data_IF_393772272479
#
_entry.id   IF_393772272479
#
_cell.length_a   1.000
_cell.length_b   1.000
_cell.length_c   1.000
_cell.angle_alpha   90.00
_cell.angle_beta   90.00
_cell.angle_gamma   90.00
#
_symmetry.space_group_name_H-M   'P 1'
#
loop_
_entity.id
_entity.type
_entity.pdbx_description
1 polymer ?
2 non-polymer ?
3 non-polymer ?
4 water ?
#
# COMPACT_ATOMS: atom_id res chain seq x y z
N UNK A 21 -25.83 12.70 19.69
CA UNK A 21 -24.91 12.83 20.83
C UNK A 21 -24.93 11.60 21.73
N UNK A 22 -23.92 10.73 21.62
CA UNK A 22 -23.83 9.56 22.46
C UNK A 22 -22.44 9.46 23.04
N UNK A 23 -22.36 9.03 24.29
CA UNK A 23 -21.07 8.70 24.89
C UNK A 23 -20.79 7.21 24.88
N UNK A 24 -21.74 6.39 24.46
CA UNK A 24 -21.56 4.95 24.48
C UNK A 24 -22.53 4.34 23.49
N UNK A 25 -22.08 3.29 22.81
CA UNK A 25 -22.91 2.50 21.90
C UNK A 25 -22.53 1.05 22.12
N UNK A 26 -23.27 0.33 22.96
CA UNK A 26 -22.78 -0.96 23.39
C UNK A 26 -21.46 -0.77 24.09
N UNK A 27 -20.47 -1.60 23.73
CA UNK A 27 -19.15 -1.48 24.32
C UNK A 27 -18.24 -0.52 23.57
N UNK A 28 -18.78 0.24 22.61
CA UNK A 28 -18.05 1.38 22.08
C UNK A 28 -18.32 2.57 23.00
N UNK A 29 -17.28 2.99 23.71
CA UNK A 29 -17.37 4.00 24.75
C UNK A 29 -16.40 5.12 24.43
N UNK A 30 -16.92 6.34 24.36
CA UNK A 30 -16.05 7.49 24.20
C UNK A 30 -14.93 7.47 25.26
N UNK A 31 -13.71 7.74 24.80
CA UNK A 31 -12.41 7.67 25.46
C UNK A 31 -11.67 6.34 25.30
N UNK A 32 -12.29 5.32 24.73
CA UNK A 32 -11.60 4.05 24.59
C UNK A 32 -10.53 4.15 23.50
N UNK A 33 -9.51 3.33 23.66
CA UNK A 33 -8.50 3.11 22.63
C UNK A 33 -9.12 2.29 21.53
N UNK A 34 -8.70 2.57 20.30
CA UNK A 34 -9.37 2.02 19.14
C UNK A 34 -8.38 2.06 17.98
N UNK A 35 -8.66 1.27 16.94
CA UNK A 35 -7.99 1.35 15.65
C UNK A 35 -8.94 1.95 14.64
N UNK A 36 -8.44 2.83 13.79
CA UNK A 36 -9.24 3.41 12.73
C UNK A 36 -8.57 3.30 11.38
N UNK A 37 -9.39 3.09 10.36
CA UNK A 37 -8.90 2.97 8.98
C UNK A 37 -8.64 4.33 8.38
N UNK A 38 -7.47 4.49 7.80
CA UNK A 38 -7.09 5.71 7.10
C UNK A 38 -7.22 5.54 5.58
N UNK A 39 -6.97 6.64 4.84
CA UNK A 39 -7.15 6.60 3.37
C UNK A 39 -6.12 5.75 2.65
N UNK A 40 -4.95 5.48 3.26
CA UNK A 40 -4.00 4.50 2.75
C UNK A 40 -4.51 3.08 2.85
N UNK A 41 -5.67 2.90 3.49
CA UNK A 41 -6.28 1.60 3.80
C UNK A 41 -5.50 0.85 4.87
N UNK A 42 -4.50 1.46 5.49
CA UNK A 42 -3.91 0.91 6.69
C UNK A 42 -4.65 1.45 7.92
N UNK A 43 -4.48 0.73 9.03
CA UNK A 43 -5.20 1.02 10.26
C UNK A 43 -4.23 1.46 11.36
N UNK A 44 -4.71 2.40 12.18
CA UNK A 44 -3.85 3.15 13.08
C UNK A 44 -4.53 3.37 14.44
N UNK A 45 -3.73 3.28 15.49
CA UNK A 45 -4.28 3.49 16.82
C UNK A 45 -4.69 4.93 17.08
N UNK A 46 -5.71 5.05 17.90
CA UNK A 46 -6.17 6.35 18.34
C UNK A 46 -7.15 6.19 19.48
N UNK A 47 -7.91 7.25 19.72
CA UNK A 47 -8.92 7.28 20.76
C UNK A 47 -10.28 7.61 20.17
N UNK A 48 -11.33 6.93 20.63
CA UNK A 48 -12.70 7.25 20.24
C UNK A 48 -13.13 8.51 20.99
N UNK A 49 -13.36 9.61 20.27
CA UNK A 49 -13.65 10.90 20.93
C UNK A 49 -15.10 11.32 20.77
N UNK A 50 -15.87 10.70 19.88
CA UNK A 50 -17.28 11.07 19.75
C UNK A 50 -18.02 9.94 19.03
N UNK A 51 -19.31 9.84 19.34
CA UNK A 51 -20.23 8.97 18.62
C UNK A 51 -21.39 9.84 18.19
N UNK A 52 -21.71 9.83 16.88
CA UNK A 52 -22.69 10.74 16.28
C UNK A 52 -23.71 9.93 15.49
N UNK A 53 -24.98 10.25 15.65
CA UNK A 53 -26.01 9.72 14.78
C UNK A 53 -26.12 10.67 13.60
N UNK A 54 -25.94 10.15 12.39
CA UNK A 54 -26.00 10.97 11.19
C UNK A 54 -26.75 10.16 10.16
N UNK A 55 -27.95 10.62 9.81
CA UNK A 55 -28.76 9.88 8.88
C UNK A 55 -29.21 8.58 9.50
N UNK A 56 -29.05 7.48 8.76
CA UNK A 56 -29.67 6.22 9.19
C UNK A 56 -28.88 5.48 10.27
N UNK A 57 -27.60 5.81 10.46
CA UNK A 57 -26.80 5.06 11.40
C UNK A 57 -25.89 5.94 12.24
N UNK A 58 -24.83 5.34 12.76
CA UNK A 58 -23.90 6.02 13.63
C UNK A 58 -22.55 6.18 12.94
N UNK A 59 -21.86 7.25 13.28
CA UNK A 59 -20.47 7.43 12.93
C UNK A 59 -19.65 7.58 14.19
N UNK A 60 -18.35 7.26 14.08
CA UNK A 60 -17.44 7.18 15.20
C UNK A 60 -16.25 8.07 14.91
N UNK A 61 -16.06 9.08 15.74
CA UNK A 61 -14.98 10.04 15.52
C UNK A 61 -13.74 9.56 16.26
N UNK A 62 -12.64 9.40 15.53
CA UNK A 62 -11.40 8.89 16.07
C UNK A 62 -10.35 9.98 15.98
N UNK A 63 -9.65 10.23 17.08
CA UNK A 63 -8.44 11.03 17.07
C UNK A 63 -7.24 10.09 17.06
N UNK A 64 -6.49 10.12 15.97
CA UNK A 64 -5.35 9.24 15.84
C UNK A 64 -4.22 9.74 16.71
N UNK A 65 -3.29 8.86 17.02
CA UNK A 65 -2.18 9.23 17.88
C UNK A 65 -1.34 10.36 17.28
N UNK A 66 -1.36 10.54 15.97
CA UNK A 66 -0.67 11.69 15.37
C UNK A 66 -1.51 12.95 15.37
N UNK A 67 -2.65 12.92 16.05
CA UNK A 67 -3.61 14.01 16.26
C UNK A 67 -4.56 14.25 15.09
N UNK A 68 -4.42 13.56 13.96
CA UNK A 68 -5.44 13.63 12.92
C UNK A 68 -6.76 13.07 13.42
N UNK A 69 -7.85 13.50 12.78
CA UNK A 69 -9.19 13.04 13.17
C UNK A 69 -9.97 12.58 11.95
N UNK A 70 -10.76 11.52 12.13
CA UNK A 70 -11.65 11.00 11.09
C UNK A 70 -12.96 10.57 11.69
N UNK A 71 -14.03 10.77 10.93
CA UNK A 71 -15.36 10.32 11.28
C UNK A 71 -15.64 9.07 10.45
N UNK A 72 -15.75 7.94 11.13
CA UNK A 72 -15.69 6.63 10.48
C UNK A 72 -16.95 5.80 10.72
N UNK A 73 -17.30 4.96 9.75
CA UNK A 73 -18.33 3.96 9.97
C UNK A 73 -17.82 2.88 10.94
N UNK A 74 -18.77 2.15 11.53
CA UNK A 74 -18.40 1.14 12.52
C UNK A 74 -17.63 -0.03 11.96
N UNK A 75 -17.70 -0.26 10.66
CA UNK A 75 -16.88 -1.31 10.05
C UNK A 75 -15.49 -0.80 9.68
N UNK A 76 -15.18 0.46 9.97
CA UNK A 76 -13.87 1.04 9.74
C UNK A 76 -13.18 1.42 11.03
N UNK A 77 -13.62 0.84 12.14
CA UNK A 77 -12.90 0.88 13.40
C UNK A 77 -12.75 -0.56 13.89
N UNK A 78 -11.72 -0.79 14.68
CA UNK A 78 -11.44 -2.10 15.26
C UNK A 78 -10.98 -1.95 16.71
N UNK A 79 -11.28 -2.96 17.51
CA UNK A 79 -10.87 -2.91 18.90
C UNK A 79 -9.38 -3.12 19.01
N UNK A 80 -8.77 -2.47 20.00
CA UNK A 80 -7.34 -2.57 20.27
C UNK A 80 -7.05 -3.71 21.24
N UNK A 81 -7.40 -4.91 20.81
CA UNK A 81 -7.08 -6.14 21.52
C UNK A 81 -7.17 -7.28 20.54
N UNK A 82 -6.53 -8.39 20.92
CA UNK A 82 -6.53 -9.55 20.05
C UNK A 82 -7.70 -10.44 20.42
N UNK A 83 -8.51 -10.89 19.46
CA UNK A 83 -9.69 -11.65 19.82
C UNK A 83 -9.32 -13.04 20.30
N UNK A 84 -10.07 -13.59 21.26
CA UNK A 84 -9.87 -14.99 21.61
C UNK A 84 -10.02 -15.85 20.36
N UNK A 85 -9.02 -16.67 20.09
CA UNK A 85 -9.20 -17.75 19.15
C UNK A 85 -10.39 -18.55 19.63
N UNK A 86 -11.19 -19.05 18.70
CA UNK A 86 -12.44 -19.72 18.99
C UNK A 86 -13.53 -18.70 19.26
N UNK A 87 -13.26 -17.40 19.14
CA UNK A 87 -14.28 -16.42 18.80
C UNK A 87 -14.08 -15.91 17.38
N UNK A 88 -13.16 -16.49 16.65
CA UNK A 88 -12.98 -16.24 15.22
C UNK A 88 -13.36 -17.49 14.45
N UNK A 89 -13.88 -17.25 13.25
CA UNK A 89 -14.37 -18.30 12.36
C UNK A 89 -14.08 -17.87 10.94
N UNK A 90 -14.23 -18.82 10.03
CA UNK A 90 -14.11 -18.50 8.62
C UNK A 90 -15.17 -17.47 8.26
N UNK A 91 -14.71 -16.34 7.69
CA UNK A 91 -15.59 -15.23 7.43
C UNK A 91 -15.47 -14.05 8.39
N UNK A 92 -14.82 -14.24 9.53
CA UNK A 92 -14.61 -13.14 10.48
C UNK A 92 -13.90 -11.97 9.81
N UNK A 93 -14.36 -10.77 10.15
CA UNK A 93 -13.82 -9.51 9.62
C UNK A 93 -12.79 -8.97 10.60
N UNK A 94 -11.53 -8.88 10.15
CA UNK A 94 -10.42 -8.60 11.02
C UNK A 94 -9.49 -7.59 10.38
N UNK A 95 -8.63 -7.03 11.22
CA UNK A 95 -7.47 -6.26 10.85
C UNK A 95 -6.28 -7.12 11.23
N UNK A 96 -5.32 -7.24 10.32
CA UNK A 96 -4.19 -8.13 10.54
C UNK A 96 -2.88 -7.44 10.23
N UNK A 97 -1.83 -7.89 10.91
CA UNK A 97 -0.49 -7.40 10.61
C UNK A 97 0.01 -7.90 9.26
N UNK A 98 0.57 -6.96 8.50
CA UNK A 98 1.20 -7.21 7.21
C UNK A 98 2.65 -6.71 7.27
N UNK A 99 3.59 -7.58 6.88
CA UNK A 99 5.00 -7.22 6.78
C UNK A 99 5.34 -6.66 5.39
N UNK A 100 5.82 -5.41 5.35
CA UNK A 100 6.13 -4.65 4.13
C UNK A 100 7.62 -4.38 4.16
N UNK A 101 8.39 -5.33 3.69
CA UNK A 101 9.83 -5.27 3.89
C UNK A 101 10.15 -5.40 5.37
N UNK A 102 10.77 -4.37 5.94
CA UNK A 102 11.10 -4.32 7.37
C UNK A 102 10.10 -3.49 8.17
N UNK A 103 8.99 -3.13 7.57
CA UNK A 103 7.97 -2.32 8.17
C UNK A 103 6.79 -3.23 8.47
N UNK A 104 5.93 -2.81 9.39
CA UNK A 104 4.72 -3.55 9.73
C UNK A 104 3.54 -2.60 9.66
N UNK A 105 2.47 -3.03 8.99
CA UNK A 105 1.25 -2.25 8.83
C UNK A 105 0.07 -3.12 9.25
N UNK A 106 -1.06 -2.48 9.54
CA UNK A 106 -2.31 -3.16 9.84
C UNK A 106 -3.24 -2.96 8.66
N UNK A 107 -3.86 -4.04 8.20
CA UNK A 107 -4.70 -3.97 6.99
C UNK A 107 -5.87 -4.94 7.15
N UNK A 108 -7.02 -4.58 6.59
CA UNK A 108 -8.23 -5.36 6.80
C UNK A 108 -8.29 -6.60 5.92
N UNK A 109 -9.02 -7.60 6.41
CA UNK A 109 -9.22 -8.84 5.70
C UNK A 109 -10.28 -9.71 6.32
N UNK A 110 -10.36 -10.91 5.79
CA UNK A 110 -11.30 -11.94 6.17
C UNK A 110 -10.53 -13.19 6.58
N UNK A 111 -10.99 -13.83 7.67
CA UNK A 111 -10.43 -15.12 8.07
C UNK A 111 -10.88 -16.20 7.08
N UNK A 112 -9.90 -16.85 6.46
CA UNK A 112 -10.11 -17.92 5.50
C UNK A 112 -9.88 -19.30 6.09
N UNK A 113 -9.09 -19.40 7.16
CA UNK A 113 -8.76 -20.64 7.86
C UNK A 113 -8.49 -20.32 9.31
N UNK A 114 -8.93 -21.18 10.21
CA UNK A 114 -8.57 -21.08 11.62
C UNK A 114 -7.48 -22.10 11.96
N UNK A 115 -6.82 -21.94 13.11
CA UNK A 115 -5.69 -22.82 13.45
C UNK A 115 -6.02 -24.31 13.39
N UNK A 116 -5.14 -25.06 12.73
CA UNK A 116 -5.25 -26.51 12.71
C UNK A 116 -3.86 -27.10 12.50
N UNK A 117 -3.80 -28.44 12.39
CA UNK A 117 -2.52 -29.12 12.23
C UNK A 117 -1.87 -28.73 10.90
N UNK A 118 -2.63 -28.82 9.81
CA UNK A 118 -2.04 -28.59 8.50
C UNK A 118 -1.43 -27.20 8.38
N UNK A 119 -1.99 -26.18 9.08
CA UNK A 119 -1.49 -24.82 8.94
C UNK A 119 -0.65 -24.37 10.11
N UNK A 120 -0.22 -25.32 10.95
CA UNK A 120 0.67 -25.03 12.08
C UNK A 120 0.05 -23.98 13.02
N UNK A 121 -1.25 -24.14 13.26
CA UNK A 121 -2.00 -23.38 14.25
C UNK A 121 -1.95 -21.87 13.96
N UNK A 122 -2.15 -21.52 12.70
CA UNK A 122 -2.21 -20.13 12.28
C UNK A 122 -3.57 -19.83 11.64
N UNK A 123 -3.85 -18.54 11.47
CA UNK A 123 -5.00 -18.06 10.73
C UNK A 123 -4.59 -17.64 9.33
N UNK A 124 -5.27 -18.15 8.33
CA UNK A 124 -5.11 -17.64 6.97
C UNK A 124 -6.00 -16.42 6.79
N UNK A 125 -5.41 -15.31 6.33
CA UNK A 125 -6.11 -14.06 6.10
C UNK A 125 -6.11 -13.73 4.61
N UNK A 126 -7.30 -13.44 4.09
CA UNK A 126 -7.49 -12.92 2.74
C UNK A 126 -7.69 -11.41 2.93
N UNK A 127 -6.68 -10.63 2.56
CA UNK A 127 -6.72 -9.19 2.75
C UNK A 127 -7.59 -8.54 1.68
N UNK A 128 -8.13 -7.35 2.00
CA UNK A 128 -9.07 -6.67 1.11
C UNK A 128 -8.51 -6.39 -0.28
N UNK A 129 -7.19 -6.35 -0.44
CA UNK A 129 -6.58 -6.08 -1.72
C UNK A 129 -6.21 -7.33 -2.48
N UNK A 130 -6.60 -8.50 -2.01
CA UNK A 130 -6.30 -9.73 -2.69
C UNK A 130 -5.08 -10.48 -2.21
N UNK A 131 -4.26 -9.91 -1.32
CA UNK A 131 -3.15 -10.64 -0.77
C UNK A 131 -3.64 -11.68 0.26
N UNK A 132 -2.82 -12.69 0.51
CA UNK A 132 -3.14 -13.70 1.51
C UNK A 132 -1.88 -14.02 2.33
N UNK A 133 -2.05 -14.23 3.64
CA UNK A 133 -0.91 -14.60 4.48
C UNK A 133 -1.44 -15.32 5.71
N UNK A 134 -0.57 -16.11 6.31
CA UNK A 134 -0.83 -16.70 7.61
C UNK A 134 -0.33 -15.78 8.72
N UNK A 135 -1.16 -15.61 9.76
CA UNK A 135 -0.78 -14.81 10.92
C UNK A 135 -1.13 -15.58 12.19
N UNK A 136 -0.61 -15.10 13.31
CA UNK A 136 -0.94 -15.66 14.61
C UNK A 136 -2.03 -14.87 15.29
N UNK A 137 -2.52 -15.43 16.41
CA UNK A 137 -3.61 -14.81 17.14
C UNK A 137 -3.23 -13.41 17.64
N UNK A 138 -1.96 -13.19 17.96
CA UNK A 138 -1.51 -11.92 18.48
C UNK A 138 -1.25 -10.91 17.39
N UNK A 139 -1.65 -11.24 16.16
CA UNK A 139 -1.47 -10.36 15.02
C UNK A 139 -2.80 -9.95 14.41
N UNK A 140 -3.88 -10.13 15.14
CA UNK A 140 -5.23 -9.88 14.67
C UNK A 140 -5.97 -8.96 15.62
N UNK A 141 -6.90 -8.18 15.08
CA UNK A 141 -7.78 -7.28 15.81
C UNK A 141 -9.17 -7.41 15.22
N UNK A 142 -10.22 -7.44 16.05
CA UNK A 142 -11.58 -7.56 15.51
C UNK A 142 -12.19 -6.22 15.11
N UNK A 143 -12.75 -6.17 13.90
CA UNK A 143 -13.46 -4.96 13.48
C UNK A 143 -14.74 -4.83 14.31
N UNK A 144 -15.08 -3.60 14.68
CA UNK A 144 -16.06 -3.37 15.75
C UNK A 144 -17.46 -3.75 15.30
N UNK A 145 -17.89 -3.26 14.13
CA UNK A 145 -19.24 -3.47 13.63
C UNK A 145 -19.17 -3.93 12.18
N UNK A 146 -18.76 -5.18 11.95
CA UNK A 146 -18.71 -5.69 10.59
C UNK A 146 -20.11 -5.88 10.03
N UNK A 147 -20.20 -5.87 8.71
CA UNK A 147 -21.45 -6.21 8.06
C UNK A 147 -21.76 -7.68 8.31
N UNK A 148 -23.05 -8.00 8.35
CA UNK A 148 -23.43 -9.39 8.64
C UNK A 148 -22.89 -10.33 7.57
N UNK A 149 -23.03 -9.96 6.30
CA UNK A 149 -22.29 -10.60 5.20
C UNK A 149 -20.97 -9.86 5.10
N UNK A 150 -19.94 -10.42 5.76
CA UNK A 150 -18.78 -9.61 6.13
C UNK A 150 -18.01 -9.07 4.93
N UNK A 151 -18.09 -9.74 3.80
CA UNK A 151 -17.39 -9.31 2.59
C UNK A 151 -18.00 -8.09 1.92
N UNK A 152 -19.18 -7.65 2.32
CA UNK A 152 -19.89 -6.67 1.49
C UNK A 152 -19.25 -5.28 1.50
N UNK A 153 -18.26 -5.02 2.38
CA UNK A 153 -17.57 -3.74 2.40
C UNK A 153 -16.19 -3.80 1.75
N UNK A 154 -15.89 -4.89 1.03
CA UNK A 154 -14.65 -4.99 0.26
C UNK A 154 -14.82 -4.21 -1.03
N UNK A 155 -13.93 -3.22 -1.23
CA UNK A 155 -14.04 -2.29 -2.35
C UNK A 155 -13.71 -2.95 -3.69
N UNK A 156 -12.70 -3.81 -3.73
CA UNK A 156 -12.31 -4.49 -4.96
C UNK A 156 -13.34 -5.58 -5.25
N UNK A 157 -14.08 -5.40 -6.35
CA UNK A 157 -15.21 -6.28 -6.66
C UNK A 157 -14.74 -7.71 -6.90
N UNK A 158 -13.64 -7.90 -7.64
CA UNK A 158 -13.18 -9.27 -7.87
C UNK A 158 -12.83 -9.95 -6.56
N UNK A 159 -12.22 -9.20 -5.62
CA UNK A 159 -11.92 -9.75 -4.31
C UNK A 159 -13.19 -10.07 -3.52
N UNK A 160 -14.11 -9.10 -3.47
CA UNK A 160 -15.39 -9.27 -2.80
C UNK A 160 -16.10 -10.53 -3.28
N UNK A 161 -16.19 -10.68 -4.59
CA UNK A 161 -16.91 -11.82 -5.16
C UNK A 161 -16.21 -13.13 -4.84
N UNK A 162 -14.87 -13.14 -4.88
CA UNK A 162 -14.16 -14.33 -4.48
C UNK A 162 -14.46 -14.72 -3.04
N UNK A 163 -14.39 -13.77 -2.11
CA UNK A 163 -14.65 -14.07 -0.70
C UNK A 163 -16.06 -14.60 -0.50
N UNK A 164 -17.04 -13.97 -1.13
CA UNK A 164 -18.40 -14.46 -1.01
C UNK A 164 -18.48 -15.91 -1.43
N UNK A 165 -17.88 -16.23 -2.59
CA UNK A 165 -17.90 -17.61 -3.09
C UNK A 165 -17.18 -18.54 -2.13
N UNK A 166 -16.01 -18.13 -1.65
CA UNK A 166 -15.20 -18.93 -0.76
C UNK A 166 -15.94 -19.26 0.54
N UNK A 167 -16.49 -18.23 1.20
CA UNK A 167 -17.14 -18.45 2.48
C UNK A 167 -18.40 -19.30 2.30
N UNK A 168 -19.11 -19.10 1.21
CA UNK A 168 -20.34 -19.84 0.96
C UNK A 168 -20.06 -21.32 0.75
N UNK A 169 -18.96 -21.63 0.05
CA UNK A 169 -18.63 -23.02 -0.29
C UNK A 169 -17.83 -23.72 0.78
N UNK A 170 -17.25 -22.97 1.70
CA UNK A 170 -16.37 -23.55 2.70
C UNK A 170 -17.10 -24.67 3.45
N UNK A 171 -16.43 -25.80 3.73
CA UNK A 171 -15.02 -26.17 3.52
C UNK A 171 -14.64 -26.68 2.15
N UNK A 172 -15.50 -26.58 1.15
CA UNK A 172 -15.20 -27.18 -0.15
C UNK A 172 -14.38 -26.19 -0.98
N UNK A 173 -13.08 -26.43 -1.03
CA UNK A 173 -12.09 -25.51 -1.59
C UNK A 173 -11.26 -26.21 -2.66
N UNK A 174 -11.56 -26.01 -3.94
CA UNK A 174 -10.67 -26.52 -4.99
C UNK A 174 -9.28 -25.94 -4.84
N UNK A 175 -8.29 -26.81 -4.72
CA UNK A 175 -6.89 -26.38 -4.62
C UNK A 175 -6.01 -27.34 -5.42
N UNK A 176 -4.88 -26.85 -5.90
CA UNK A 176 -3.96 -27.74 -6.61
C UNK A 176 -2.80 -28.13 -5.71
N UNK A 177 -2.37 -29.38 -5.84
CA UNK A 177 -1.26 -29.91 -5.07
C UNK A 177 0.03 -29.60 -5.81
N UNK A 178 0.93 -28.88 -5.16
CA UNK A 178 2.20 -28.48 -5.76
C UNK A 178 3.33 -28.93 -4.87
N UNK A 179 4.50 -29.11 -5.46
CA UNK A 179 5.67 -29.43 -4.67
C UNK A 179 6.82 -28.50 -5.03
N UNK A 180 7.73 -28.34 -4.07
CA UNK A 180 8.89 -27.49 -4.26
C UNK A 180 9.64 -27.93 -5.51
N UNK A 181 10.06 -26.96 -6.33
CA UNK A 181 10.77 -27.23 -7.56
C UNK A 181 9.92 -27.33 -8.80
N UNK A 182 8.60 -27.50 -8.65
CA UNK A 182 7.73 -27.60 -9.81
C UNK A 182 7.72 -26.33 -10.63
N UNK A 183 7.76 -26.47 -11.94
CA UNK A 183 7.74 -25.36 -12.87
C UNK A 183 6.31 -25.22 -13.42
N UNK A 184 5.74 -24.02 -13.28
CA UNK A 184 4.38 -23.74 -13.72
C UNK A 184 4.34 -22.33 -14.29
N UNK A 185 3.25 -22.03 -14.99
CA UNK A 185 2.95 -20.68 -15.42
C UNK A 185 2.08 -20.01 -14.35
N UNK A 186 2.43 -18.79 -14.00
CA UNK A 186 1.66 -18.00 -13.03
C UNK A 186 1.30 -16.66 -13.66
N UNK A 187 0.06 -16.24 -13.45
CA UNK A 187 -0.43 -14.97 -13.98
C UNK A 187 0.05 -13.79 -13.16
N UNK A 188 0.37 -12.69 -13.85
CA UNK A 188 0.75 -11.43 -13.23
C UNK A 188 0.50 -10.31 -14.23
N UNK A 189 -0.21 -9.28 -13.80
CA UNK A 189 -0.56 -8.14 -14.66
C UNK A 189 -1.13 -8.61 -16.01
N UNK A 190 -2.02 -9.60 -15.95
CA UNK A 190 -2.81 -9.99 -17.12
C UNK A 190 -2.12 -10.90 -18.11
N UNK A 191 -0.85 -11.25 -17.91
CA UNK A 191 -0.15 -12.22 -18.75
C UNK A 191 0.42 -13.35 -17.89
N UNK A 192 0.95 -14.37 -18.56
CA UNK A 192 1.39 -15.60 -17.90
C UNK A 192 2.91 -15.70 -17.95
N UNK A 193 3.49 -16.06 -16.82
CA UNK A 193 4.92 -15.98 -16.58
C UNK A 193 5.48 -17.33 -16.20
N UNK A 194 6.64 -17.67 -16.76
CA UNK A 194 7.37 -18.84 -16.31
C UNK A 194 7.77 -18.64 -14.85
N UNK A 195 7.44 -19.61 -14.00
CA UNK A 195 7.69 -19.47 -12.58
C UNK A 195 8.03 -20.83 -11.98
N UNK A 196 8.37 -20.82 -10.70
CA UNK A 196 8.77 -22.02 -9.98
C UNK A 196 8.21 -21.98 -8.59
N UNK A 197 7.72 -23.12 -8.12
CA UNK A 197 7.31 -23.29 -6.74
C UNK A 197 8.54 -23.40 -5.85
N UNK A 198 8.71 -22.42 -4.97
CA UNK A 198 9.87 -22.43 -4.08
C UNK A 198 9.58 -23.11 -2.74
N UNK A 199 8.33 -23.06 -2.28
CA UNK A 199 7.99 -23.51 -0.95
C UNK A 199 6.47 -23.70 -0.91
N UNK A 200 6.04 -24.67 -0.13
CA UNK A 200 4.64 -24.93 0.16
C UNK A 200 4.45 -24.70 1.65
N UNK A 201 3.43 -23.92 2.02
CA UNK A 201 3.09 -23.68 3.43
C UNK A 201 1.57 -23.74 3.57
N UNK A 202 1.06 -24.84 4.08
CA UNK A 202 -0.38 -25.00 4.18
C UNK A 202 -1.07 -24.76 2.87
N UNK A 203 -2.01 -23.81 2.85
CA UNK A 203 -2.78 -23.51 1.66
C UNK A 203 -2.12 -22.46 0.76
N UNK A 204 -0.86 -22.12 1.01
CA UNK A 204 -0.12 -21.13 0.23
C UNK A 204 1.10 -21.77 -0.44
N UNK A 205 1.48 -21.22 -1.58
CA UNK A 205 2.73 -21.56 -2.24
C UNK A 205 3.50 -20.29 -2.50
N UNK A 206 4.81 -20.37 -2.39
CA UNK A 206 5.70 -19.26 -2.70
C UNK A 206 6.25 -19.46 -4.10
N UNK A 207 5.94 -18.52 -4.98
CA UNK A 207 6.21 -18.61 -6.41
C UNK A 207 7.35 -17.65 -6.70
N UNK A 208 8.37 -18.17 -7.37
CA UNK A 208 9.45 -17.37 -7.94
C UNK A 208 9.14 -17.12 -9.40
N UNK A 209 9.07 -15.85 -9.78
CA UNK A 209 8.96 -15.47 -11.18
C UNK A 209 10.36 -15.49 -11.81
N UNK A 210 10.58 -16.38 -12.79
CA UNK A 210 11.95 -16.64 -13.19
C UNK A 210 12.56 -15.51 -14.00
N UNK A 211 11.73 -14.72 -14.69
CA UNK A 211 12.26 -13.63 -15.52
C UNK A 211 12.87 -12.51 -14.68
N UNK A 212 12.19 -12.10 -13.62
CA UNK A 212 12.67 -10.95 -12.87
C UNK A 212 12.90 -11.22 -11.38
N UNK A 213 12.73 -12.46 -10.94
CA UNK A 213 13.12 -12.88 -9.61
C UNK A 213 12.23 -12.30 -8.50
N UNK A 214 11.06 -11.80 -8.86
CA UNK A 214 10.05 -11.47 -7.85
C UNK A 214 9.56 -12.76 -7.21
N UNK A 215 9.15 -12.67 -5.93
CA UNK A 215 8.60 -13.83 -5.23
C UNK A 215 7.29 -13.42 -4.62
N UNK A 216 6.35 -14.35 -4.61
CA UNK A 216 5.00 -14.02 -4.16
C UNK A 216 4.36 -15.24 -3.56
N UNK A 217 3.75 -15.07 -2.38
CA UNK A 217 2.91 -16.10 -1.80
C UNK A 217 1.52 -16.03 -2.41
N UNK A 218 1.01 -17.17 -2.90
CA UNK A 218 -0.27 -17.25 -3.59
C UNK A 218 -1.07 -18.42 -3.04
N UNK A 219 -2.37 -18.20 -2.85
CA UNK A 219 -3.27 -19.26 -2.41
C UNK A 219 -3.36 -20.37 -3.44
N UNK A 220 -3.29 -21.62 -2.98
CA UNK A 220 -3.27 -22.80 -3.86
C UNK A 220 -4.60 -23.02 -4.58
N UNK A 221 -5.66 -22.32 -4.20
CA UNK A 221 -6.89 -22.29 -4.94
C UNK A 221 -7.04 -21.12 -5.90
N UNK A 222 -5.98 -20.31 -6.09
CA UNK A 222 -6.04 -19.18 -6.99
C UNK A 222 -5.94 -19.60 -8.45
N UNK A 223 -6.80 -19.05 -9.31
CA UNK A 223 -6.68 -19.32 -10.74
C UNK A 223 -5.53 -18.55 -11.39
N UNK A 224 -4.73 -17.85 -10.59
CA UNK A 224 -3.49 -17.31 -11.13
C UNK A 224 -2.44 -18.39 -11.32
N UNK A 225 -2.60 -19.53 -10.66
CA UNK A 225 -1.74 -20.70 -10.87
C UNK A 225 -2.28 -21.49 -12.06
N UNK A 226 -1.45 -21.67 -13.10
CA UNK A 226 -1.97 -22.36 -14.29
C UNK A 226 -2.68 -23.67 -13.99
N UNK A 227 -2.15 -24.56 -13.14
CA UNK A 227 -2.87 -25.83 -12.87
C UNK A 227 -4.24 -25.64 -12.29
N UNK A 228 -4.44 -24.57 -11.50
CA UNK A 228 -5.73 -24.32 -10.89
C UNK A 228 -6.67 -23.71 -11.91
N UNK A 229 -6.12 -22.85 -12.76
CA UNK A 229 -6.85 -22.27 -13.86
C UNK A 229 -7.36 -23.35 -14.80
N UNK A 230 -6.70 -24.51 -14.84
CA UNK A 230 -7.16 -25.61 -15.68
C UNK A 230 -8.06 -26.57 -14.92
N UNK A 231 -7.75 -26.92 -13.67
CA UNK A 231 -8.68 -27.72 -12.88
C UNK A 231 -10.06 -27.07 -12.86
N UNK A 232 -10.10 -25.75 -12.69
CA UNK A 232 -11.39 -25.06 -12.67
C UNK A 232 -12.07 -25.15 -14.01
N UNK A 233 -11.33 -24.93 -15.10
CA UNK A 233 -11.95 -25.05 -16.41
C UNK A 233 -12.47 -26.46 -16.63
N UNK A 234 -11.70 -27.47 -16.19
CA UNK A 234 -12.13 -28.85 -16.36
C UNK A 234 -13.49 -29.09 -15.71
N UNK A 235 -13.76 -28.41 -14.60
CA UNK A 235 -15.09 -28.49 -14.00
C UNK A 235 -16.01 -27.50 -14.72
N UNK B 21 -14.30 13.25 -28.31
CA UNK B 21 -13.57 12.22 -29.05
C UNK B 21 -12.26 12.76 -29.61
N UNK B 22 -11.26 12.85 -28.74
CA UNK B 22 -9.92 13.34 -29.12
C UNK B 22 -9.06 12.14 -29.48
N UNK B 23 -9.05 11.74 -30.74
CA UNK B 23 -8.14 10.65 -31.08
C UNK B 23 -6.70 11.00 -30.72
N UNK B 24 -6.38 12.28 -30.51
CA UNK B 24 -5.03 12.71 -30.18
C UNK B 24 -5.06 13.93 -29.27
N UNK B 25 -4.03 14.04 -28.44
CA UNK B 25 -3.82 15.23 -27.62
C UNK B 25 -2.31 15.33 -27.42
N UNK B 26 -1.66 16.18 -28.20
CA UNK B 26 -0.22 16.14 -28.26
C UNK B 26 0.24 14.77 -28.69
N UNK B 27 1.28 14.26 -28.03
CA UNK B 27 1.78 12.94 -28.38
C UNK B 27 0.96 11.83 -27.77
N UNK B 28 -0.09 12.14 -27.00
CA UNK B 28 -1.03 11.11 -26.59
C UNK B 28 -1.92 10.74 -27.78
N UNK B 29 -2.19 9.45 -27.92
CA UNK B 29 -2.95 8.94 -29.06
C UNK B 29 -3.54 7.59 -28.69
N UNK B 30 -4.81 7.39 -29.04
CA UNK B 30 -5.48 6.12 -28.87
C UNK B 30 -4.62 5.01 -29.49
N UNK B 31 -4.69 3.82 -28.88
CA UNK B 31 -3.96 2.59 -29.12
C UNK B 31 -2.56 2.60 -28.50
N UNK B 32 -2.06 3.72 -27.98
CA UNK B 32 -0.71 3.71 -27.40
C UNK B 32 -0.69 2.88 -26.12
N UNK B 33 0.49 2.34 -25.83
CA UNK B 33 0.73 1.76 -24.53
C UNK B 33 0.89 2.87 -23.52
N UNK B 34 0.44 2.59 -22.28
CA UNK B 34 0.35 3.62 -21.27
C UNK B 34 0.33 2.95 -19.90
N UNK B 35 0.66 3.72 -18.87
CA UNK B 35 0.45 3.35 -17.48
C UNK B 35 -0.73 4.13 -16.93
N UNK B 36 -1.54 3.47 -16.11
CA UNK B 36 -2.64 4.14 -15.44
C UNK B 36 -2.64 3.84 -13.96
N UNK B 37 -3.14 4.82 -13.19
CA UNK B 37 -3.21 4.71 -11.74
C UNK B 37 -4.48 3.99 -11.32
N UNK B 38 -4.36 3.04 -10.39
CA UNK B 38 -5.51 2.30 -9.89
C UNK B 38 -5.83 2.77 -8.46
N UNK B 39 -6.94 2.25 -7.93
CA UNK B 39 -7.38 2.71 -6.61
C UNK B 39 -6.51 2.23 -5.46
N UNK B 40 -5.68 1.21 -5.68
CA UNK B 40 -4.63 0.87 -4.75
C UNK B 40 -3.53 1.93 -4.70
N UNK B 41 -3.58 2.92 -5.60
CA UNK B 41 -2.58 3.97 -5.77
C UNK B 41 -1.32 3.42 -6.44
N UNK B 42 -1.34 2.19 -6.89
CA UNK B 42 -0.27 1.63 -7.72
C UNK B 42 -0.64 1.81 -9.18
N UNK B 43 0.37 1.75 -10.04
CA UNK B 43 0.20 2.07 -11.45
C UNK B 43 0.49 0.83 -12.28
N UNK B 44 -0.26 0.67 -13.39
CA UNK B 44 -0.29 -0.59 -14.11
C UNK B 44 -0.38 -0.32 -15.60
N UNK B 45 0.22 -1.22 -16.39
CA UNK B 45 0.28 -1.00 -17.83
C UNK B 45 -1.03 -1.39 -18.50
N UNK B 46 -1.31 -0.72 -19.60
CA UNK B 46 -2.52 -0.94 -20.35
C UNK B 46 -2.42 -0.23 -21.67
N UNK B 47 -3.58 -0.02 -22.28
CA UNK B 47 -3.71 0.63 -23.58
C UNK B 47 -4.70 1.78 -23.47
N UNK B 48 -4.36 2.89 -24.09
CA UNK B 48 -5.24 4.05 -24.15
C UNK B 48 -6.31 3.81 -25.21
N UNK B 49 -7.58 3.73 -24.82
CA UNK B 49 -8.62 3.33 -25.76
C UNK B 49 -9.61 4.45 -26.09
N UNK B 50 -9.55 5.59 -25.40
CA UNK B 50 -10.39 6.73 -25.73
C UNK B 50 -9.85 7.98 -25.08
N UNK B 51 -10.08 9.12 -25.73
CA UNK B 51 -9.87 10.44 -25.13
C UNK B 51 -11.17 11.21 -25.32
N UNK B 52 -11.61 11.89 -24.27
CA UNK B 52 -12.85 12.66 -24.36
C UNK B 52 -12.65 14.02 -23.75
N UNK B 53 -13.03 15.06 -24.52
CA UNK B 53 -13.03 16.42 -24.01
C UNK B 53 -14.32 16.63 -23.25
N UNK B 54 -14.20 17.09 -22.02
CA UNK B 54 -15.33 17.01 -21.11
C UNK B 54 -15.21 18.12 -20.07
N UNK B 55 -16.17 19.04 -20.08
CA UNK B 55 -16.09 20.21 -19.25
C UNK B 55 -14.81 20.99 -19.50
N UNK B 56 -13.98 21.17 -18.47
CA UNK B 56 -12.80 22.03 -18.62
C UNK B 56 -11.61 21.39 -19.33
N UNK B 57 -11.38 20.09 -19.14
CA UNK B 57 -10.18 19.44 -19.64
C UNK B 57 -10.49 18.16 -20.39
N UNK B 58 -9.55 17.21 -20.29
CA UNK B 58 -9.65 15.94 -20.98
C UNK B 58 -9.54 14.79 -19.99
N UNK B 59 -10.10 13.64 -20.37
CA UNK B 59 -10.00 12.40 -19.62
C UNK B 59 -9.60 11.27 -20.55
N UNK B 60 -8.86 10.30 -19.99
CA UNK B 60 -8.19 9.28 -20.79
C UNK B 60 -8.67 7.92 -20.30
N UNK B 61 -9.23 7.14 -21.22
CA UNK B 61 -9.79 5.84 -20.87
C UNK B 61 -8.74 4.77 -21.11
N UNK B 62 -8.44 3.98 -20.07
CA UNK B 62 -7.36 3.00 -20.13
C UNK B 62 -7.92 1.60 -19.96
N UNK B 63 -7.54 0.69 -20.85
CA UNK B 63 -7.79 -0.71 -20.67
C UNK B 63 -6.52 -1.36 -20.14
N UNK B 64 -6.56 -1.80 -18.88
CA UNK B 64 -5.39 -2.41 -18.28
C UNK B 64 -5.18 -3.81 -18.83
N UNK B 65 -3.95 -4.28 -18.72
CA UNK B 65 -3.62 -5.58 -19.26
C UNK B 65 -4.37 -6.71 -18.58
N UNK B 66 -4.92 -6.50 -17.37
CA UNK B 66 -5.78 -7.51 -16.77
C UNK B 66 -7.24 -7.36 -17.17
N UNK B 67 -7.53 -6.56 -18.20
CA UNK B 67 -8.86 -6.28 -18.76
C UNK B 67 -9.69 -5.27 -17.96
N UNK B 68 -9.27 -4.83 -16.78
CA UNK B 68 -9.99 -3.76 -16.12
C UNK B 68 -9.96 -2.48 -16.95
N UNK B 69 -10.88 -1.56 -16.63
CA UNK B 69 -10.94 -0.27 -17.32
C UNK B 69 -11.15 0.87 -16.33
N UNK B 70 -10.57 2.03 -16.66
CA UNK B 70 -10.69 3.23 -15.84
C UNK B 70 -10.67 4.47 -16.74
N UNK B 71 -11.47 5.47 -16.37
CA UNK B 71 -11.39 6.80 -16.98
C UNK B 71 -10.59 7.72 -16.08
N UNK B 72 -9.46 8.22 -16.57
CA UNK B 72 -8.47 8.88 -15.74
C UNK B 72 -8.15 10.29 -16.23
N UNK B 73 -7.84 11.17 -15.28
CA UNK B 73 -7.29 12.47 -15.62
C UNK B 73 -5.84 12.34 -16.08
N UNK B 74 -5.35 13.38 -16.76
CA UNK B 74 -4.05 13.33 -17.40
C UNK B 74 -2.88 13.25 -16.43
N UNK B 75 -3.11 13.57 -15.17
CA UNK B 75 -2.10 13.41 -14.12
C UNK B 75 -2.12 12.02 -13.51
N UNK B 76 -3.02 11.13 -13.96
CA UNK B 76 -3.16 9.76 -13.48
C UNK B 76 -2.84 8.74 -14.56
N UNK B 77 -2.15 9.19 -15.61
CA UNK B 77 -1.56 8.36 -16.66
C UNK B 77 -0.10 8.77 -16.77
N UNK B 78 0.73 7.81 -17.15
CA UNK B 78 2.17 7.99 -17.34
C UNK B 78 2.59 7.27 -18.61
N UNK B 79 3.64 7.81 -19.23
CA UNK B 79 4.16 7.20 -20.44
C UNK B 79 4.89 5.91 -20.11
N UNK B 80 4.79 4.92 -21.01
CA UNK B 80 5.52 3.66 -20.89
C UNK B 80 6.92 3.78 -21.45
N UNK B 81 7.68 4.76 -20.97
CA UNK B 81 9.11 4.85 -21.26
C UNK B 81 9.81 5.51 -20.07
N UNK B 82 11.12 5.35 -20.00
CA UNK B 82 11.90 5.98 -18.95
C UNK B 82 12.39 7.33 -19.45
N UNK B 83 12.11 8.42 -18.75
CA UNK B 83 12.51 9.73 -19.26
C UNK B 83 14.01 9.82 -19.36
N UNK B 84 14.54 10.54 -20.33
CA UNK B 84 15.97 10.87 -20.28
C UNK B 84 16.25 11.68 -19.03
N UNK B 85 17.36 11.36 -18.37
CA UNK B 85 17.72 12.03 -17.13
C UNK B 85 17.75 13.54 -17.29
N UNK B 86 18.19 14.03 -18.46
CA UNK B 86 18.30 15.47 -18.65
C UNK B 86 16.97 16.15 -18.91
N UNK B 87 15.86 15.42 -18.90
CA UNK B 87 14.55 16.03 -18.93
C UNK B 87 13.88 16.09 -17.57
N UNK B 88 14.50 15.53 -16.54
CA UNK B 88 13.98 15.59 -15.18
C UNK B 88 14.69 16.66 -14.33
N UNK B 89 13.96 17.14 -13.33
CA UNK B 89 14.40 18.20 -12.43
C UNK B 89 13.73 18.02 -11.07
N UNK B 90 14.24 18.75 -10.07
CA UNK B 90 13.59 18.73 -8.77
C UNK B 90 12.19 19.29 -8.91
N UNK B 91 11.20 18.53 -8.48
CA UNK B 91 9.80 18.81 -8.74
C UNK B 91 9.14 17.96 -9.80
N UNK B 92 9.90 17.23 -10.63
CA UNK B 92 9.30 16.43 -11.69
C UNK B 92 8.32 15.42 -11.12
N UNK B 93 7.17 15.28 -11.77
CA UNK B 93 6.12 14.35 -11.37
C UNK B 93 6.33 13.03 -12.10
N UNK B 94 6.58 11.94 -11.32
CA UNK B 94 7.03 10.67 -11.89
C UNK B 94 6.28 9.54 -11.22
N UNK B 95 6.36 8.38 -11.86
CA UNK B 95 5.99 7.10 -11.29
C UNK B 95 7.30 6.34 -11.14
N UNK B 96 7.52 5.73 -9.97
CA UNK B 96 8.79 5.07 -9.70
C UNK B 96 8.55 3.69 -9.15
N UNK B 97 9.55 2.83 -9.34
CA UNK B 97 9.50 1.50 -8.75
C UNK B 97 9.70 1.55 -7.25
N UNK B 98 8.87 0.78 -6.55
CA UNK B 98 8.93 0.59 -5.11
C UNK B 98 9.10 -0.90 -4.86
N UNK B 99 10.10 -1.26 -4.05
CA UNK B 99 10.51 -2.64 -3.83
C UNK B 99 10.45 -2.96 -2.37
N UNK B 100 9.71 -4.02 -2.02
CA UNK B 100 9.60 -4.50 -0.65
C UNK B 100 10.55 -5.65 -0.33
N UNK B 101 11.38 -6.06 -1.29
CA UNK B 101 12.29 -7.16 -1.12
C UNK B 101 11.88 -8.38 -1.92
N UNK B 102 10.58 -8.55 -2.15
CA UNK B 102 10.13 -9.65 -3.00
C UNK B 102 9.24 -9.20 -4.13
N UNK B 103 8.37 -8.20 -3.91
CA UNK B 103 7.46 -7.67 -4.92
C UNK B 103 7.93 -6.29 -5.37
N UNK B 104 7.50 -5.89 -6.58
CA UNK B 104 7.78 -4.58 -7.13
C UNK B 104 6.48 -3.95 -7.56
N UNK B 105 6.29 -2.67 -7.20
CA UNK B 105 5.11 -1.93 -7.57
C UNK B 105 5.53 -0.58 -8.13
N UNK B 106 4.63 0.02 -8.87
CA UNK B 106 4.84 1.37 -9.40
C UNK B 106 3.97 2.35 -8.62
N UNK B 107 4.58 3.45 -8.15
CA UNK B 107 3.86 4.39 -7.30
C UNK B 107 4.34 5.80 -7.63
N UNK B 108 3.46 6.76 -7.52
CA UNK B 108 3.79 8.12 -7.92
C UNK B 108 4.59 8.87 -6.86
N UNK B 109 5.33 9.87 -7.34
CA UNK B 109 6.18 10.67 -6.48
C UNK B 109 6.66 11.91 -7.20
N UNK B 110 7.62 12.56 -6.52
CA UNK B 110 8.30 13.78 -6.94
C UNK B 110 9.78 13.51 -6.96
N UNK B 111 10.49 13.98 -7.99
CA UNK B 111 11.96 13.94 -7.97
C UNK B 111 12.46 14.96 -6.95
N UNK B 112 13.17 14.48 -5.93
CA UNK B 112 13.74 15.34 -4.89
C UNK B 112 15.21 15.65 -5.11
N UNK B 113 15.92 14.80 -5.85
CA UNK B 113 17.35 14.95 -6.14
C UNK B 113 17.57 14.28 -7.48
N UNK B 114 18.36 14.88 -8.34
CA UNK B 114 18.83 14.24 -9.55
C UNK B 114 20.23 13.66 -9.32
N UNK B 115 20.67 12.78 -10.21
CA UNK B 115 21.98 12.11 -10.00
C UNK B 115 23.13 13.08 -9.75
N UNK B 116 23.94 12.78 -8.74
CA UNK B 116 25.11 13.60 -8.49
C UNK B 116 26.17 12.76 -7.78
N UNK B 117 27.30 13.39 -7.48
CA UNK B 117 28.40 12.60 -6.93
C UNK B 117 28.03 12.02 -5.57
N UNK B 118 27.52 12.86 -4.65
CA UNK B 118 27.28 12.41 -3.28
C UNK B 118 26.18 11.35 -3.22
N UNK B 119 25.20 11.37 -4.12
CA UNK B 119 24.16 10.36 -4.05
C UNK B 119 24.45 9.19 -4.97
N UNK B 120 25.69 9.07 -5.47
CA UNK B 120 26.11 7.94 -6.29
C UNK B 120 25.24 7.83 -7.54
N UNK B 121 24.92 8.99 -8.10
CA UNK B 121 24.29 9.12 -9.41
C UNK B 121 22.94 8.40 -9.48
N UNK B 122 22.10 8.69 -8.48
CA UNK B 122 20.74 8.17 -8.40
C UNK B 122 19.74 9.32 -8.26
N UNK B 123 18.46 9.00 -8.50
CA UNK B 123 17.37 9.94 -8.25
C UNK B 123 16.77 9.64 -6.89
N UNK B 124 16.63 10.68 -6.07
CA UNK B 124 15.85 10.56 -4.84
C UNK B 124 14.40 10.87 -5.14
N UNK B 125 13.51 9.95 -4.79
CA UNK B 125 12.09 10.08 -5.03
C UNK B 125 11.37 10.22 -3.69
N UNK B 126 10.51 11.23 -3.61
CA UNK B 126 9.55 11.43 -2.52
C UNK B 126 8.20 10.94 -3.02
N UNK B 127 7.78 9.78 -2.54
CA UNK B 127 6.52 9.20 -2.97
C UNK B 127 5.34 9.89 -2.30
N UNK B 128 4.18 9.82 -2.97
CA UNK B 128 2.97 10.53 -2.51
C UNK B 128 2.54 10.16 -1.11
N UNK B 129 2.89 8.97 -0.60
CA UNK B 129 2.51 8.55 0.73
C UNK B 129 3.57 8.87 1.78
N UNK B 130 4.62 9.62 1.40
CA UNK B 130 5.65 10.03 2.33
C UNK B 130 6.90 9.20 2.35
N UNK B 131 6.93 8.06 1.66
CA UNK B 131 8.12 7.25 1.61
C UNK B 131 9.14 7.92 0.71
N UNK B 132 10.42 7.61 0.94
CA UNK B 132 11.50 8.12 0.10
C UNK B 132 12.49 7.01 -0.21
N UNK B 133 12.96 7.00 -1.46
CA UNK B 133 13.99 6.05 -1.85
C UNK B 133 14.84 6.62 -2.97
N UNK B 134 16.04 6.05 -3.11
CA UNK B 134 16.86 6.26 -4.29
C UNK B 134 16.55 5.20 -5.35
N UNK B 135 16.42 5.65 -6.60
CA UNK B 135 16.16 4.80 -7.74
C UNK B 135 17.08 5.21 -8.89
N UNK B 136 17.14 4.35 -9.90
CA UNK B 136 17.86 4.67 -11.12
C UNK B 136 16.92 5.19 -12.20
N UNK B 137 17.54 5.70 -13.27
CA UNK B 137 16.79 6.26 -14.38
C UNK B 137 15.85 5.24 -15.00
N UNK B 138 16.23 3.96 -14.98
CA UNK B 138 15.42 2.93 -15.59
C UNK B 138 14.29 2.46 -14.70
N UNK B 139 14.11 3.09 -13.54
CA UNK B 139 13.02 2.78 -12.62
C UNK B 139 11.98 3.90 -12.57
N UNK B 140 12.01 4.84 -13.53
CA UNK B 140 11.11 5.98 -13.57
C UNK B 140 10.29 6.03 -14.84
N UNK B 141 9.10 6.60 -14.73
CA UNK B 141 8.18 6.88 -15.82
C UNK B 141 7.66 8.30 -15.63
N UNK B 142 7.49 9.08 -16.70
CA UNK B 142 6.97 10.44 -16.54
C UNK B 142 5.45 10.50 -16.61
N UNK B 143 4.83 11.18 -15.64
CA UNK B 143 3.39 11.39 -15.69
C UNK B 143 3.07 12.32 -16.85
N UNK B 144 2.00 11.99 -17.60
CA UNK B 144 1.76 12.62 -18.91
C UNK B 144 1.42 14.09 -18.77
N UNK B 145 0.46 14.43 -17.92
CA UNK B 145 -0.04 15.80 -17.80
C UNK B 145 -0.09 16.20 -16.34
N UNK B 146 1.06 16.47 -15.74
CA UNK B 146 1.10 16.87 -14.34
C UNK B 146 0.49 18.24 -14.14
N UNK B 147 0.03 18.49 -12.92
CA UNK B 147 -0.54 19.80 -12.60
C UNK B 147 0.56 20.86 -12.58
N UNK B 148 0.14 22.10 -12.83
CA UNK B 148 1.07 23.21 -12.93
C UNK B 148 1.95 23.30 -11.69
N UNK B 149 1.34 23.19 -10.52
CA UNK B 149 2.06 22.98 -9.27
C UNK B 149 2.05 21.48 -9.01
N UNK B 150 3.22 20.85 -9.11
CA UNK B 150 3.25 19.39 -9.23
C UNK B 150 2.70 18.69 -7.99
N UNK B 151 2.82 19.32 -6.81
CA UNK B 151 2.37 18.73 -5.55
C UNK B 151 0.86 18.77 -5.36
N UNK B 152 0.12 19.50 -6.19
CA UNK B 152 -1.26 19.82 -5.82
C UNK B 152 -2.18 18.62 -5.93
N UNK B 153 -1.76 17.52 -6.56
CA UNK B 153 -2.54 16.30 -6.59
C UNK B 153 -2.04 15.25 -5.59
N UNK B 154 -1.23 15.65 -4.61
CA UNK B 154 -0.87 14.76 -3.52
C UNK B 154 -1.99 14.75 -2.48
N UNK B 155 -2.55 13.55 -2.23
CA UNK B 155 -3.72 13.45 -1.36
C UNK B 155 -3.39 13.72 0.10
N UNK B 156 -2.28 13.19 0.60
CA UNK B 156 -1.90 13.38 2.00
C UNK B 156 -1.47 14.83 2.20
N UNK B 157 -2.22 15.58 3.00
CA UNK B 157 -1.95 17.01 3.12
C UNK B 157 -0.58 17.27 3.73
N UNK B 158 -0.17 16.50 4.73
CA UNK B 158 1.12 16.76 5.32
C UNK B 158 2.23 16.49 4.30
N UNK B 159 2.06 15.46 3.47
CA UNK B 159 3.03 15.21 2.40
C UNK B 159 3.04 16.34 1.39
N UNK B 160 1.85 16.74 0.94
CA UNK B 160 1.72 17.82 -0.04
C UNK B 160 2.41 19.08 0.45
N UNK B 161 2.09 19.49 1.68
CA UNK B 161 2.68 20.72 2.21
C UNK B 161 4.19 20.60 2.28
N UNK B 162 4.70 19.43 2.64
CA UNK B 162 6.14 19.24 2.72
C UNK B 162 6.79 19.40 1.35
N UNK B 163 6.19 18.81 0.33
CA UNK B 163 6.76 18.90 -1.02
C UNK B 163 6.77 20.34 -1.49
N UNK B 164 5.68 21.06 -1.24
CA UNK B 164 5.61 22.46 -1.69
C UNK B 164 6.75 23.26 -1.06
N UNK B 165 6.92 23.13 0.24
CA UNK B 165 8.01 23.81 0.92
C UNK B 165 9.35 23.38 0.34
N UNK B 166 9.55 22.06 0.17
CA UNK B 166 10.82 21.51 -0.28
C UNK B 166 11.19 22.02 -1.68
N UNK B 167 10.27 21.89 -2.65
CA UNK B 167 10.59 22.31 -4.01
C UNK B 167 10.76 23.82 -4.05
N UNK B 168 9.99 24.54 -3.25
CA UNK B 168 10.10 25.99 -3.26
C UNK B 168 11.44 26.45 -2.68
N UNK B 169 11.89 25.81 -1.60
CA UNK B 169 13.14 26.19 -0.96
C UNK B 169 14.37 25.64 -1.70
N UNK B 170 14.21 24.62 -2.55
CA UNK B 170 15.37 23.97 -3.15
C UNK B 170 16.23 25.00 -3.88
N UNK B 171 17.57 24.95 -3.74
CA UNK B 171 18.42 23.95 -3.10
C UNK B 171 18.74 24.20 -1.64
N UNK B 172 17.99 25.08 -0.98
CA UNK B 172 18.19 25.27 0.45
C UNK B 172 17.51 24.13 1.18
N UNK B 173 18.31 23.19 1.68
CA UNK B 173 17.82 21.94 2.26
C UNK B 173 18.43 21.70 3.63
N UNK B 174 17.81 22.19 4.69
CA UNK B 174 18.30 21.88 6.03
C UNK B 174 18.26 20.38 6.30
N UNK B 175 19.40 19.84 6.76
CA UNK B 175 19.54 18.43 7.12
C UNK B 175 20.39 18.30 8.37
N UNK B 176 20.31 17.14 9.00
CA UNK B 176 21.15 16.82 10.16
C UNK B 176 22.19 15.80 9.76
N UNK B 177 23.40 16.01 10.27
CA UNK B 177 24.47 15.04 10.09
C UNK B 177 24.32 13.95 11.13
N UNK B 178 24.24 12.72 10.69
CA UNK B 178 24.16 11.57 11.57
C UNK B 178 25.26 10.59 11.24
N UNK B 179 25.67 9.84 12.24
CA UNK B 179 26.72 8.83 12.10
C UNK B 179 26.18 7.47 12.53
N UNK B 180 26.69 6.43 11.87
CA UNK B 180 26.37 5.07 12.27
C UNK B 180 26.59 4.92 13.76
N UNK B 181 25.68 4.18 14.42
CA UNK B 181 25.71 3.96 15.85
C UNK B 181 25.04 5.04 16.69
N UNK B 182 24.76 6.21 16.13
CA UNK B 182 24.23 7.32 16.91
C UNK B 182 22.83 7.01 17.43
N UNK B 183 22.58 7.40 18.68
CA UNK B 183 21.30 7.16 19.33
C UNK B 183 20.49 8.44 19.27
N UNK B 184 19.27 8.36 18.76
CA UNK B 184 18.41 9.51 18.62
C UNK B 184 16.97 9.06 18.84
N UNK B 185 16.09 10.05 19.00
CA UNK B 185 14.67 9.82 19.02
C UNK B 185 14.12 10.02 17.62
N UNK B 186 13.26 9.10 17.18
CA UNK B 186 12.60 9.20 15.88
C UNK B 186 11.09 9.09 16.08
N UNK B 187 10.36 9.91 15.34
CA UNK B 187 8.89 9.90 15.38
C UNK B 187 8.32 8.67 14.68
N UNK B 188 7.28 8.09 15.28
CA UNK B 188 6.46 7.10 14.61
C UNK B 188 5.08 7.17 15.26
N UNK B 189 4.05 7.46 14.45
CA UNK B 189 2.66 7.47 14.92
C UNK B 189 2.43 8.48 16.04
N UNK B 190 3.02 9.65 15.91
CA UNK B 190 2.76 10.78 16.78
C UNK B 190 3.49 10.77 18.11
N UNK B 191 4.37 9.80 18.35
CA UNK B 191 5.18 9.78 19.55
C UNK B 191 6.64 9.53 19.17
N UNK B 192 7.53 9.90 20.10
CA UNK B 192 8.95 9.68 19.92
C UNK B 192 9.35 8.28 20.39
N UNK B 193 10.36 7.71 19.72
CA UNK B 193 10.82 6.36 20.01
C UNK B 193 12.34 6.32 20.09
N UNK B 194 12.84 5.47 20.98
CA UNK B 194 14.28 5.24 21.02
C UNK B 194 14.73 4.56 19.74
N UNK B 195 15.75 5.12 19.10
CA UNK B 195 16.19 4.59 17.82
C UNK B 195 17.69 4.75 17.66
N UNK B 196 18.21 4.06 16.64
CA UNK B 196 19.63 4.03 16.34
C UNK B 196 19.84 4.19 14.84
N UNK B 197 20.87 4.97 14.49
CA UNK B 197 21.28 5.14 13.10
C UNK B 197 22.10 3.93 12.68
N UNK B 198 21.58 3.16 11.73
CA UNK B 198 22.30 1.99 11.23
C UNK B 198 23.21 2.28 10.05
N UNK B 199 22.92 3.33 9.29
CA UNK B 199 23.56 3.50 8.00
C UNK B 199 23.15 4.83 7.41
N UNK B 200 24.07 5.46 6.69
CA UNK B 200 23.84 6.71 6.00
C UNK B 200 24.05 6.45 4.51
N UNK B 201 23.10 6.88 3.68
CA UNK B 201 23.18 6.72 2.23
C UNK B 201 22.71 8.03 1.60
N UNK B 202 23.65 8.88 1.20
CA UNK B 202 23.25 10.13 0.60
C UNK B 202 22.45 10.96 1.59
N UNK B 203 21.27 11.41 1.14
CA UNK B 203 20.35 12.21 1.95
C UNK B 203 19.40 11.37 2.80
N UNK B 204 19.62 10.07 2.89
CA UNK B 204 18.77 9.16 3.64
C UNK B 204 19.57 8.53 4.77
N UNK B 205 18.88 8.25 5.87
CA UNK B 205 19.45 7.51 6.99
C UNK B 205 18.57 6.31 7.28
N UNK B 206 19.19 5.19 7.58
CA UNK B 206 18.48 3.98 7.96
C UNK B 206 18.38 3.94 9.48
N UNK B 207 17.16 3.96 9.99
CA UNK B 207 16.86 4.06 11.42
C UNK B 207 16.31 2.72 11.89
N UNK B 208 16.88 2.22 12.99
CA UNK B 208 16.38 1.03 13.68
C UNK B 208 15.57 1.50 14.88
N UNK B 209 14.30 1.13 14.92
CA UNK B 209 13.50 1.34 16.12
C UNK B 209 13.83 0.23 17.12
N UNK B 210 14.34 0.61 18.28
CA UNK B 210 15.00 -0.37 19.14
C UNK B 210 14.00 -1.29 19.83
N UNK B 211 12.80 -0.80 20.13
CA UNK B 211 11.81 -1.60 20.84
C UNK B 211 11.31 -2.78 20.00
N UNK B 212 10.93 -2.54 18.74
CA UNK B 212 10.34 -3.63 17.93
C UNK B 212 11.14 -4.05 16.70
N UNK B 213 12.31 -3.45 16.45
CA UNK B 213 13.24 -3.88 15.40
C UNK B 213 12.76 -3.61 13.97
N UNK B 214 11.71 -2.83 13.78
CA UNK B 214 11.47 -2.30 12.44
C UNK B 214 12.65 -1.43 12.00
N UNK B 215 12.90 -1.40 10.70
CA UNK B 215 13.89 -0.51 10.13
C UNK B 215 13.24 0.39 9.10
N UNK B 216 13.75 1.62 8.99
CA UNK B 216 13.16 2.57 8.05
C UNK B 216 14.22 3.51 7.50
N UNK B 217 14.18 3.73 6.20
CA UNK B 217 14.95 4.79 5.57
C UNK B 217 14.18 6.09 5.63
N UNK B 218 14.83 7.14 6.15
CA UNK B 218 14.21 8.44 6.38
C UNK B 218 15.10 9.54 5.83
N UNK B 219 14.48 10.53 5.22
CA UNK B 219 15.18 11.70 4.71
C UNK B 219 15.81 12.47 5.86
N UNK B 220 17.08 12.87 5.68
CA UNK B 220 17.83 13.53 6.75
C UNK B 220 17.36 14.95 7.03
N UNK B 221 16.45 15.51 6.24
CA UNK B 221 15.78 16.76 6.56
C UNK B 221 14.36 16.57 7.09
N UNK B 222 13.99 15.35 7.43
CA UNK B 222 12.68 15.07 8.00
C UNK B 222 12.62 15.45 9.46
N UNK B 223 11.55 16.15 9.85
CA UNK B 223 11.35 16.48 11.26
C UNK B 223 10.94 15.27 12.09
N UNK B 224 10.78 14.10 11.48
CA UNK B 224 10.64 12.89 12.28
C UNK B 224 11.93 12.54 13.02
N UNK B 225 13.06 13.06 12.57
CA UNK B 225 14.32 12.88 13.28
C UNK B 225 14.42 14.02 14.29
N UNK B 226 14.51 13.67 15.57
CA UNK B 226 14.44 14.69 16.63
C UNK B 226 15.43 15.82 16.44
N UNK B 227 16.69 15.57 16.07
CA UNK B 227 17.62 16.69 15.84
C UNK B 227 17.16 17.65 14.76
N UNK B 228 16.46 17.17 13.75
CA UNK B 228 15.94 18.03 12.69
C UNK B 228 14.70 18.72 13.27
N UNK B 229 13.83 17.98 13.93
CA UNK B 229 12.73 18.59 14.64
C UNK B 229 13.23 19.75 15.50
N UNK B 230 14.28 19.48 16.28
CA UNK B 230 14.86 20.48 17.18
C UNK B 230 15.55 21.59 16.39
N UNK B 231 16.55 21.23 15.57
CA UNK B 231 17.24 22.21 14.76
C UNK B 231 16.26 23.14 14.06
N UNK B 232 15.06 22.65 13.77
CA UNK B 232 14.02 23.47 13.16
C UNK B 232 13.18 24.22 14.19
N UNK B 233 13.06 23.71 15.41
CA UNK B 233 12.37 24.45 16.48
C UNK B 233 13.34 25.21 17.37
N UNK B 234 14.65 25.08 17.16
CA UNK B 234 15.62 25.84 17.91
C UNK B 234 15.26 27.32 17.89
N UNK B 235 14.99 27.88 19.06
CA UNK B 235 14.58 29.27 19.19
C UNK B 235 15.60 30.09 19.97
#
# INVERSE_FOLDING_TARGET
GSSHHHHHHSSGENLYFQGGELSKDGDLIVSMRILGKKRTKTWHKGTLIAIQTVGPGKKYKVKFDNKGKSLLSGNHIAYDYHPPADKLYVGSRVVAKYKDGNQVWLYAGIVAETPNVKNKLRFLIFFDDGYASYVTQSELYPICRPLKKTWEDIEDISCRDFIEEYVTAYPNRPMVLLKSGQLIKTEWEGTWWKSRVEEVDGSLVRILFLDDKRCEWIYRGSTRLEPMFSMKTSSASALE
GSSHHHHHHSSGENLYFQGGELSKDGDLIVSMRILGKKRTKTWHKGTLIAIQTVGPGKKYKVKFDNKGKSLLSGNHIAYDYHPPADKLYVGSRVVAKYKDGNQVWLYAGIVAETPNVKNKLRFLIFFDDGYASYVTQSELYPICRPLKKTWEDIEDISCRDFIEEYVTAYPNRPMVLLKSGQLIKTEWEGTWWKSRVEEVDGSLVRILFLDDKRCEWIYRGSTRLEPMFSMKTSSASALE
#
